data_IF_571037065436
#
_entry.id   IF_571037065436
#
_cell.length_a   1.000
_cell.length_b   1.000
_cell.length_c   1.000
_cell.angle_alpha   90.00
_cell.angle_beta   90.00
_cell.angle_gamma   90.00
#
_symmetry.space_group_name_H-M   'P 1'
#
loop_
_entity.id
_entity.type
_entity.pdbx_description
1 polymer ?
#
# COMPACT_ATOMS: atom_id res chain seq x y z
N UNK A 1 -7.02 4.61 4.26
CA UNK A 1 -5.77 3.82 5.76
C UNK A 1 -4.68 4.47 4.35
N UNK A 2 -4.44 4.13 3.38
CA UNK A 2 -3.32 4.81 2.31
C UNK A 2 -3.47 6.26 1.85
N UNK A 3 -4.95 6.57 1.76
CA UNK A 3 -5.69 7.86 2.01
C UNK A 3 -4.23 8.99 3.24
N UNK A 4 -4.00 8.63 4.08
CA UNK A 4 -4.37 9.24 5.28
C UNK A 4 -2.57 8.93 5.64
N UNK A 5 -1.59 8.44 4.87
CA UNK A 5 -0.05 7.48 5.43
C UNK A 5 0.82 8.55 4.45
N UNK A 6 0.27 8.59 3.22
CA UNK A 6 0.52 9.55 1.76
C UNK A 6 1.73 9.56 1.96
N UNK A 7 2.81 8.17 1.55
CA UNK A 7 4.37 7.66 1.79
C UNK A 7 5.37 8.10 0.29
N UNK A 8 4.16 8.75 -0.35
CA UNK A 8 4.59 9.39 -1.47
C UNK A 8 4.39 11.04 -1.99
N UNK A 9 3.73 11.66 -0.87
CA UNK A 9 3.38 13.21 -0.46
C UNK A 9 2.38 13.49 -1.81
N UNK A 10 1.80 13.18 -1.99
CA UNK A 10 0.70 13.35 -3.11
C UNK A 10 -0.56 13.44 -2.81
N UNK A 11 -1.02 13.52 -1.70
CA UNK A 11 -2.55 13.65 -1.29
C UNK A 11 -2.90 14.59 -0.57
N UNK A 12 -3.38 15.54 -1.61
CA UNK A 12 -4.26 16.81 -1.24
C UNK A 12 -5.53 16.59 -0.35
N UNK A 13 -5.88 17.34 0.59
CA UNK A 13 -7.45 16.92 1.50
C UNK A 13 -8.51 16.79 0.95
N UNK A 14 -8.99 16.62 -0.39
CA UNK A 14 -10.07 16.18 -0.90
C UNK A 14 -9.74 15.51 -1.71
N UNK A 15 -9.62 14.15 -1.90
CA UNK A 15 -10.22 13.63 -3.27
C UNK A 15 -10.25 11.74 -2.51
N UNK A 16 -11.73 11.43 -1.89
CA UNK A 16 -11.62 10.02 -1.34
C UNK A 16 -12.10 9.26 -2.32
N UNK A 17 -11.76 9.40 -3.94
CA UNK A 17 -12.22 8.54 -5.28
C UNK A 17 -10.89 7.86 -5.83
N UNK A 18 -9.80 8.76 -5.62
CA UNK A 18 -8.35 8.15 -7.09
C UNK A 18 -7.73 7.22 -6.52
N UNK A 19 -8.01 6.31 -5.44
CA UNK A 19 -7.29 5.01 -5.34
C UNK A 19 -8.03 3.48 -5.70
N UNK A 20 -9.28 3.92 -6.33
CA UNK A 20 -9.78 2.73 -6.51
C UNK A 20 -8.88 1.40 -7.58
N UNK A 21 -8.41 1.75 -8.49
CA UNK A 21 -7.84 1.18 -9.22
C UNK A 21 -6.30 0.19 -8.71
N UNK A 22 -5.47 0.66 -7.73
CA UNK A 22 -4.03 0.37 -7.17
C UNK A 22 -4.53 0.04 -6.05
N UNK A 23 -5.79 0.08 -5.28
CA UNK A 23 -6.40 -0.76 -3.80
C UNK A 23 -7.11 -1.93 -4.44
N UNK A 24 -7.32 -2.01 -5.48
CA UNK A 24 -8.05 -3.82 -6.42
C UNK A 24 -7.06 -4.51 -6.63
N UNK A 25 -6.00 -3.71 -6.62
CA UNK A 25 -4.97 -4.88 -7.50
C UNK A 25 -3.70 -5.14 -5.90
N UNK A 26 -3.72 -4.46 -4.75
CA UNK A 26 -2.99 -4.36 -3.57
C UNK A 26 -3.83 -5.51 -2.93
N UNK A 27 -5.39 -5.90 -2.67
CA UNK A 27 -5.93 -6.00 -1.73
C UNK A 27 -5.89 -7.78 -1.87
N UNK A 28 -5.91 -8.25 -3.18
CA UNK A 28 -5.92 -9.47 -3.60
C UNK A 28 -4.50 -9.87 -3.01
N UNK A 29 -3.30 -9.30 -2.72
CA UNK A 29 -1.74 -9.71 -2.64
C UNK A 29 -1.99 -9.84 -1.66
N UNK A 30 -2.44 -9.02 -0.78
CA UNK A 30 -2.78 -9.05 0.97
C UNK A 30 -3.04 -10.16 1.66
N UNK A 31 -3.83 -11.11 0.93
CA UNK A 31 -4.44 -12.47 1.17
C UNK A 31 -3.71 -13.49 1.53
N UNK A 32 -2.51 -13.29 0.83
CA UNK A 32 -1.03 -14.50 0.87
C UNK A 32 0.40 -13.88 2.17
N UNK A 33 -0.38 -12.43 2.27
CA UNK A 33 1.03 -12.10 3.49
C UNK A 33 1.03 -12.75 4.61
N UNK A 34 2.02 -13.00 5.08
CA UNK A 34 2.21 -13.78 6.92
C UNK A 34 3.48 -12.88 7.60
N UNK A 35 3.69 -11.73 6.86
CA UNK A 35 4.55 -10.88 7.72
C UNK A 35 4.50 -9.05 7.05
N UNK A 36 4.77 -8.42 8.08
CA UNK A 36 4.41 -6.63 7.72
C UNK A 36 5.65 -6.63 6.78
N UNK A 37 6.93 -7.10 6.57
CA UNK A 37 7.98 -7.36 5.58
C UNK A 37 7.21 -7.84 4.00
N UNK A 38 6.27 -8.42 4.24
CA UNK A 38 5.29 -8.86 3.01
C UNK A 38 4.65 -7.90 2.14
N UNK A 39 3.65 -7.18 3.63
CA UNK A 39 2.78 -6.20 2.79
C UNK A 39 3.94 -4.97 2.48
N UNK A 40 5.28 -4.27 3.20
CA UNK A 40 5.91 -3.73 2.92
C UNK A 40 5.74 -3.90 1.25
N UNK A 41 6.57 -5.11 0.87
CA UNK A 41 7.09 -5.46 -0.47
C UNK A 41 5.80 -5.69 -1.51
N UNK A 42 4.77 -6.07 -1.36
CA UNK A 42 3.48 -5.90 -2.12
C UNK A 42 3.44 -4.49 -2.15
N UNK A 43 3.20 -3.96 -1.32
CA UNK A 43 2.98 -2.31 -1.41
C UNK A 43 3.64 -1.38 -2.43
N UNK A 44 5.28 -2.05 -2.02
CA UNK A 44 6.25 -1.61 -3.09
C UNK A 44 6.05 -1.99 -4.14
N UNK A 45 6.18 -2.76 -4.84
CA UNK A 45 5.96 -3.63 -6.30
C UNK A 45 4.66 -3.14 -6.67
N UNK A 46 3.83 -3.20 -6.50
CA UNK A 46 2.34 -2.35 -6.73
C UNK A 46 2.61 -0.92 -7.08
N UNK A 47 2.86 -0.08 -6.32
CA UNK A 47 3.51 1.54 -6.50
C UNK A 47 4.82 1.76 -7.53
N UNK A 48 5.63 0.61 -7.50
CA UNK A 48 6.31 0.95 -8.71
C UNK A 48 6.19 0.09 -10.00
N UNK A 49 5.17 -0.49 -10.37
CA UNK A 49 4.11 -0.84 -11.08
C UNK A 49 3.53 0.36 -11.60
N UNK A 50 2.83 0.85 -10.82
CA UNK A 50 1.81 2.05 -11.25
C UNK A 50 2.51 3.23 -11.58
N UNK A 51 3.44 3.45 -10.69
CA UNK A 51 3.96 5.30 -11.13
C UNK A 51 5.74 5.29 -11.23
N UNK A 52 5.94 4.01 -11.96
CA UNK A 52 7.33 3.74 -12.14
C UNK A 52 8.39 3.34 -10.78
N UNK A 53 9.51 2.49 -10.67
CA UNK A 53 10.61 2.38 -9.69
C UNK A 53 11.33 4.04 -9.28
N UNK A 54 11.75 4.79 -9.78
CA UNK A 54 12.21 5.70 -10.20
C UNK A 54 11.64 6.74 -9.29
N UNK A 55 10.40 6.53 -9.22
CA UNK A 55 9.11 7.67 -8.69
C UNK A 55 8.53 7.08 -7.55
N UNK A 56 8.33 5.59 -7.06
CA UNK A 56 7.91 4.86 -6.22
C UNK A 56 9.29 4.95 -5.07
N UNK A 57 10.56 5.13 -5.21
CA UNK A 57 11.77 5.15 -4.50
C UNK A 57 11.88 4.07 -3.56
N UNK A 58 12.97 3.91 -2.32
CA UNK A 58 13.34 2.95 -1.85
C UNK A 58 11.74 2.44 -0.94
N UNK A 59 12.22 0.77 -0.78
CA UNK A 59 11.32 0.03 -0.18
C UNK A 59 11.05 0.44 1.43
N UNK A 60 12.07 1.08 1.84
CA UNK A 60 12.09 1.07 3.40
C UNK A 60 10.93 2.56 3.56
N UNK A 61 10.61 3.15 2.56
CA UNK A 61 9.74 4.69 2.77
C UNK A 61 7.87 4.29 3.37
N UNK A 62 8.25 2.73 2.85
CA UNK A 62 6.90 1.85 2.97
C UNK A 62 6.52 1.22 3.76
N UNK A 63 7.56 1.57 5.17
CA UNK A 63 7.18 0.67 6.56
C UNK A 63 6.53 0.77 7.30
N UNK A 64 5.92 2.04 7.50
CA UNK A 64 4.86 2.72 8.30
C UNK A 64 3.34 2.51 7.91
N UNK A 65 3.38 2.14 6.54
CA UNK A 65 2.49 2.11 5.69
C UNK A 65 1.92 0.43 5.85
N UNK A 66 3.02 -0.35 5.66
CA UNK A 66 3.06 -1.98 6.00
C UNK A 66 2.63 -2.11 6.99
N UNK A 67 2.64 -1.62 8.40
CA UNK A 67 2.45 -1.73 9.35
C UNK A 67 1.45 -1.94 9.99
N UNK A 68 0.41 -0.44 9.30
CA UNK A 68 -0.83 -0.51 9.06
C UNK A 68 -1.40 -1.49 8.63
N UNK A 69 -0.90 -1.51 6.79
CA UNK A 69 -1.35 -2.52 6.30
C UNK A 69 -1.88 -3.94 7.04
N UNK A 70 -1.15 -4.70 7.62
CA UNK A 70 -0.60 -5.33 8.66
C UNK A 70 -1.76 -5.43 9.90
N UNK A 71 -1.60 -4.51 10.70
CA UNK A 71 -2.47 -4.18 11.61
C UNK A 71 -4.57 -3.69 11.63
N UNK A 72 -4.35 -3.31 10.40
CA UNK A 72 -5.57 -3.08 9.91
C UNK A 72 -6.83 -3.54 8.60
N UNK A 73 -5.39 -3.75 7.89
CA UNK A 73 -6.16 -4.24 6.59
C UNK A 73 -6.07 -6.11 6.72
N UNK A 74 -5.16 -6.47 7.03
CA UNK A 74 -4.75 -7.42 6.79
C UNK A 74 -5.66 -8.81 7.58
N UNK A 75 -5.94 -8.75 9.13
CA UNK A 75 -7.19 -8.86 9.94
C UNK A 75 -8.54 -9.05 9.07
N UNK A 76 -8.68 -7.91 8.58
CA UNK A 76 -10.00 -8.06 7.30
C UNK A 76 -10.26 -8.79 6.36
N UNK A 77 -9.23 -9.16 5.76
CA UNK A 77 -9.39 -9.99 4.43
C UNK A 77 -10.05 -11.28 4.77
N UNK A 78 -10.77 -12.05 4.27
CA UNK A 78 -11.30 -13.15 4.07
C UNK A 78 -9.81 -13.86 4.00
N UNK A 79 -9.83 -15.77 4.65
CA UNK A 79 -8.44 -15.96 4.40
C UNK A 79 -9.70 -17.37 3.88
#
# INVERSE_FOLDING_TARGET
MLFHEDPIGINFEDNTGEYEPEVGTILPRLHDVHSVEDVRRVIHEEFGKWFELSTAGPQEKYQVVAERGWREVVPLLPR
#
